data_IF_545135220390
#
_entry.id   IF_545135220390
#
_cell.length_a   1.000
_cell.length_b   1.000
_cell.length_c   1.000
_cell.angle_alpha   90.00
_cell.angle_beta   90.00
_cell.angle_gamma   90.00
#
_symmetry.space_group_name_H-M   'P 1'
#
loop_
_entity.id
_entity.type
_entity.pdbx_description
1 polymer ?
#
# COMPACT_ATOMS: atom_id res chain seq x y z
N UNK A 1 0.44 1.72 15.21
CA UNK A 1 -0.22 0.43 14.61
C UNK A 1 -0.43 1.15 13.00
N UNK A 2 0.01 1.63 11.96
CA UNK A 2 -0.17 1.88 10.79
C UNK A 2 -1.35 1.21 10.10
N UNK A 3 -2.12 2.02 9.03
CA UNK A 3 -2.70 1.78 8.18
C UNK A 3 -3.55 0.40 7.65
N UNK A 4 -2.39 -0.36 7.72
CA UNK A 4 -2.82 -2.13 7.76
C UNK A 4 -2.83 -2.40 9.03
N UNK A 5 -2.94 -1.98 9.89
CA UNK A 5 -2.49 -2.93 11.35
C UNK A 5 -1.67 -3.45 11.24
N UNK A 6 -0.51 -3.32 10.84
CA UNK A 6 0.91 -3.70 10.99
C UNK A 6 1.55 -2.86 11.97
N UNK A 7 2.76 -3.50 12.68
CA UNK A 7 3.65 -3.06 13.36
C UNK A 7 4.80 -2.28 12.81
N UNK A 8 5.03 -0.83 13.70
CA UNK A 8 6.03 -0.35 13.13
C UNK A 8 5.15 1.15 12.17
N UNK A 9 6.60 1.72 11.21
CA UNK A 9 5.56 3.15 10.06
C UNK A 9 5.73 2.49 8.91
N UNK A 10 4.56 3.16 7.94
CA UNK A 10 4.46 3.02 6.62
C UNK A 10 6.03 2.66 5.70
N UNK A 11 6.98 3.36 6.22
CA UNK A 11 7.99 3.66 5.11
C UNK A 11 9.38 2.25 5.44
N UNK A 12 8.84 1.93 6.50
CA UNK A 12 9.68 0.49 7.03
C UNK A 12 9.17 -0.60 6.39
N UNK A 13 8.06 -0.53 5.64
CA UNK A 13 7.23 -2.39 5.48
C UNK A 13 7.08 -2.14 3.69
N UNK A 14 7.98 -2.81 3.34
CA UNK A 14 7.38 -3.11 1.98
C UNK A 14 5.91 -3.84 1.40
N UNK A 15 4.96 -2.89 1.12
CA UNK A 15 3.77 -3.90 0.55
C UNK A 15 4.26 -4.15 -1.45
N UNK A 16 3.40 -5.18 -1.64
CA UNK A 16 3.67 -5.83 -2.86
C UNK A 16 2.08 -6.26 -3.87
N UNK A 17 1.87 -5.22 -4.60
CA UNK A 17 0.19 -5.14 -4.94
C UNK A 17 0.68 -6.12 -5.95
N UNK A 18 -0.89 -6.99 -6.26
CA UNK A 18 -1.01 -8.02 -7.63
C UNK A 18 -1.50 -7.26 -8.62
N UNK A 19 -0.71 -6.81 -9.52
CA UNK A 19 -1.44 -5.58 -10.98
C UNK A 19 -1.73 -6.35 -12.12
N UNK A 20 -3.56 -6.51 -11.82
CA UNK A 20 -4.75 -7.32 -13.14
C UNK A 20 -4.12 -5.88 -14.06
N UNK A 21 -3.97 -4.19 -13.94
CA UNK A 21 -4.59 -3.73 -14.65
C UNK A 21 -5.57 -2.68 -14.96
N UNK A 22 -6.73 -3.67 -13.61
CA UNK A 22 -7.75 -2.92 -13.25
C UNK A 22 -7.52 -1.86 -12.46
N UNK A 23 -8.75 -1.04 -12.51
CA UNK A 23 -9.21 0.35 -11.45
C UNK A 23 -8.81 0.10 -10.36
N UNK A 24 -8.79 -0.94 -9.47
CA UNK A 24 -8.99 -1.02 -8.60
C UNK A 24 -7.71 -1.37 -7.73
N UNK A 25 -6.75 -2.08 -8.77
CA UNK A 25 -5.41 -2.68 -8.16
C UNK A 25 -4.62 -1.28 -9.04
N UNK A 26 -4.92 -0.42 -9.66
CA UNK A 26 -3.84 0.82 -9.48
C UNK A 26 -4.61 1.87 -8.30
N UNK A 27 -5.62 1.83 -7.86
CA UNK A 27 -6.36 2.74 -6.64
C UNK A 27 -5.82 2.31 -5.80
N UNK A 28 -5.42 1.18 -5.28
CA UNK A 28 -5.04 0.50 -4.05
C UNK A 28 -3.22 1.02 -4.14
N UNK A 29 -2.63 0.78 -5.02
CA UNK A 29 -1.25 1.05 -5.42
C UNK A 29 -0.87 2.29 -5.12
N UNK A 30 -1.89 3.23 -5.83
CA UNK A 30 -1.99 4.52 -5.93
C UNK A 30 -1.96 5.05 -4.40
N UNK A 31 -3.39 4.69 -3.24
CA UNK A 31 -3.10 4.59 -2.18
C UNK A 31 -2.48 4.80 -1.02
N UNK A 32 -1.56 3.30 -1.11
CA UNK A 32 -0.47 2.96 -0.43
C UNK A 32 0.88 3.68 -0.90
N UNK A 33 0.71 4.31 -1.77
CA UNK A 33 1.90 5.02 -2.06
C UNK A 33 1.89 6.12 -1.43
N UNK A 34 0.83 7.18 -1.61
CA UNK A 34 0.51 8.28 -1.11
C UNK A 34 1.10 8.21 0.65
N UNK A 35 0.37 7.29 1.05
CA UNK A 35 0.37 7.09 2.51
C UNK A 35 2.08 6.93 3.05
N UNK A 36 3.07 6.13 2.22
CA UNK A 36 4.66 6.09 2.22
C UNK A 36 4.85 4.97 2.50
N UNK A 37 4.13 4.27 2.19
CA UNK A 37 4.37 2.80 2.37
C UNK A 37 5.43 2.41 1.17
#
# INVERSE_FOLDING_TARGET
>A
MNSLDLPGRPENTRVVVAMSGGVDSSVVAGILKREGY
#
